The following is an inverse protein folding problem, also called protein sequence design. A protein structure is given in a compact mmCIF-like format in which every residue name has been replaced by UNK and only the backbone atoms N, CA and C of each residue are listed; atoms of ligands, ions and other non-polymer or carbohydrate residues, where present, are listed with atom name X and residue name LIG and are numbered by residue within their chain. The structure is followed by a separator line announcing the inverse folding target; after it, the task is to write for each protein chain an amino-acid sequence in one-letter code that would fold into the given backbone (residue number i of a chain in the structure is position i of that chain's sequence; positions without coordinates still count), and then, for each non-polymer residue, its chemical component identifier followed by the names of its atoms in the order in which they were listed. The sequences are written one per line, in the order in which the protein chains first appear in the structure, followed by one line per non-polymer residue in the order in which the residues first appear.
data_IF_791691382533
#
_entry.id   IF_791691382533
#
_cell.length_a   1.000
_cell.length_b   1.000
_cell.length_c   1.000
_cell.angle_alpha   90.00
_cell.angle_beta   90.00
_cell.angle_gamma   90.00
#
_symmetry.space_group_name_H-M   'P 1'
#
loop_
_entity.id
_entity.type
_entity.pdbx_description
1 polymer ?
#
# COMPACT_ATOMS: atom_id res chain seq x y z
N UNK A 1 -20.87 1.69 18.01
CA UNK A 1 -20.29 2.91 16.90
C UNK A 1 -19.77 4.31 17.20
N UNK A 2 -18.87 4.00 18.16
CA UNK A 2 -18.18 5.75 18.82
C UNK A 2 -16.48 5.59 18.91
N UNK A 3 -16.18 4.85 18.43
CA UNK A 3 -14.68 3.91 18.60
C UNK A 3 -13.60 5.17 17.87
N UNK A 4 -14.06 6.03 16.73
CA UNK A 4 -13.56 6.37 15.52
C UNK A 4 -12.80 8.02 15.58
N UNK A 5 -13.82 8.58 16.35
CA UNK A 5 -13.49 9.92 16.55
C UNK A 5 -12.35 10.50 17.60
N UNK A 6 -11.51 10.00 17.62
CA UNK A 6 -10.27 9.85 18.59
C UNK A 6 -9.74 11.64 18.26
N UNK A 7 -9.73 12.40 18.99
CA UNK A 7 -8.58 13.62 18.75
C UNK A 7 -9.24 14.54 17.46
N UNK A 8 -10.37 14.08 17.43
CA UNK A 8 -11.46 14.93 16.27
C UNK A 8 -11.87 16.54 17.18
N UNK A 9 -12.33 17.52 16.90
CA UNK A 9 -12.97 18.10 18.14
C UNK A 9 -14.74 17.76 17.35
N UNK A 10 -15.15 17.94 18.98
CA UNK A 10 -16.58 17.05 19.42
C UNK A 10 -17.35 17.86 17.77
N UNK A 11 -17.78 16.72 16.97
CA UNK A 11 -18.88 16.77 15.88
C UNK A 11 -18.12 16.77 14.80
N UNK A 12 -16.70 17.10 14.64
CA UNK A 12 -16.18 17.14 13.65
C UNK A 12 -15.08 15.67 12.61
N UNK A 13 -15.36 15.12 11.87
CA UNK A 13 -14.90 13.99 11.72
C UNK A 13 -15.50 13.31 11.01
N UNK A 14 -14.73 11.88 10.01
CA UNK A 14 -15.23 10.38 9.58
C UNK A 14 -15.19 9.25 10.29
N UNK A 15 -16.08 8.39 10.44
CA UNK A 15 -15.75 7.32 11.31
C UNK A 15 -15.04 6.21 10.39
N UNK A 16 -13.90 5.92 11.03
CA UNK A 16 -13.20 5.30 10.38
C UNK A 16 -13.78 3.68 9.88
N UNK A 17 -13.37 3.28 9.05
CA UNK A 17 -13.94 1.65 8.36
C UNK A 17 -15.66 1.84 8.11
N UNK A 18 -16.19 2.94 8.10
CA UNK A 18 -17.09 2.65 7.28
C UNK A 18 -17.44 3.60 5.81
N UNK A 19 -17.86 2.48 4.75
CA UNK A 19 -18.01 2.43 3.44
C UNK A 19 -18.37 4.11 3.09
N UNK A 20 -19.51 4.24 3.92
CA UNK A 20 -19.73 5.84 3.64
C UNK A 20 -19.54 6.69 3.67
N UNK A 21 -18.25 6.50 5.29
CA UNK A 21 -16.97 7.43 5.18
C UNK A 21 -16.15 7.67 4.25
N UNK A 22 -15.90 6.93 3.44
CA UNK A 22 -14.55 6.98 2.62
C UNK A 22 -15.45 7.62 0.95
N UNK A 23 -16.59 7.29 0.75
CA UNK A 23 -17.70 7.86 -0.50
C UNK A 23 -17.46 9.40 0.21
N UNK A 24 -17.94 9.84 1.63
CA UNK A 24 -18.28 10.82 1.38
C UNK A 24 -16.78 11.60 1.63
N UNK A 25 -15.46 11.54 1.87
CA UNK A 25 -14.18 11.63 1.90
C UNK A 25 -13.82 11.80 0.85
N UNK A 26 -13.99 11.34 -0.74
CA UNK A 26 -13.99 11.31 -1.73
C UNK A 26 -14.90 12.43 -2.01
N UNK A 27 -16.12 12.74 -2.08
CA UNK A 27 -16.79 13.84 -2.49
C UNK A 27 -16.22 15.13 -1.65
N UNK A 28 -15.98 15.36 -0.65
CA UNK A 28 -15.76 16.40 0.44
C UNK A 28 -13.77 16.90 -0.51
N UNK A 29 -13.01 16.02 -0.85
CA UNK A 29 -11.96 15.53 -1.41
C UNK A 29 -11.85 16.29 -3.04
N UNK A 30 -13.16 15.46 -3.88
CA UNK A 30 -13.20 16.32 -4.99
C UNK A 30 -12.88 17.82 -5.37
N UNK A 31 -13.27 18.78 -4.28
CA UNK A 31 -13.05 19.87 -4.53
C UNK A 31 -11.16 20.28 -5.04
N UNK A 32 -10.21 19.15 -4.01
CA UNK A 32 -9.39 19.77 -3.95
C UNK A 32 -8.40 19.13 -5.63
N UNK A 33 -9.06 17.94 -5.78
CA UNK A 33 -8.86 17.17 -7.57
C UNK A 33 -9.13 18.45 -8.61
N UNK A 34 -10.76 18.63 -8.35
CA UNK A 34 -10.67 20.09 -9.39
C UNK A 34 -9.44 21.07 -9.04
N UNK A 35 -9.54 21.42 -8.47
CA UNK A 35 -8.12 22.77 -7.89
C UNK A 35 -6.95 22.07 -8.51
N UNK A 36 -6.20 20.71 -8.06
CA UNK A 36 -5.39 20.58 -8.89
C UNK A 36 -4.94 20.53 -10.13
N UNK A 37 -6.18 20.03 -10.79
CA UNK A 37 -6.12 19.55 -12.15
C UNK A 37 -6.81 21.00 -13.23
N UNK A 38 -7.48 21.77 -12.92
CA UNK A 38 -7.79 22.89 -13.35
C UNK A 38 -6.89 23.85 -12.79
N UNK A 39 -6.92 24.50 -11.87
CA UNK A 39 -6.25 25.73 -11.29
C UNK A 39 -4.36 25.37 -11.54
N UNK A 40 -3.62 24.33 -10.34
CA UNK A 40 -2.66 23.71 -10.88
C UNK A 40 -1.91 23.59 -12.24
N UNK A 41 -3.47 22.90 -13.06
CA UNK A 41 -2.72 22.55 -14.36
C UNK A 41 -1.84 20.99 -14.21
N UNK A 42 -1.83 20.72 -12.90
CA UNK A 42 -0.85 19.31 -12.44
C UNK A 42 -0.88 18.12 -13.70
N UNK A 43 -0.45 17.27 -14.58
CA UNK A 43 -0.81 16.69 -15.60
C UNK A 43 -0.32 15.29 -14.90
N UNK A 44 0.44 14.82 -13.45
CA UNK A 44 0.53 13.93 -13.10
C UNK A 44 0.05 13.98 -11.65
N UNK A 45 -1.10 13.56 -11.70
CA UNK A 45 -1.27 13.46 -10.04
C UNK A 45 -2.42 12.26 -9.86
N UNK A 46 -2.32 12.19 -8.90
CA UNK A 46 -3.14 10.66 -8.29
C UNK A 46 -3.86 11.08 -6.83
N UNK A 47 -4.80 10.29 -6.05
CA UNK A 47 -5.24 10.47 -5.12
C UNK A 47 -5.73 9.14 -4.79
N UNK A 48 -5.49 8.55 -3.62
CA UNK A 48 -6.35 7.91 -2.86
C UNK A 48 -6.71 8.35 -1.58
N UNK A 49 -8.03 8.20 -1.42
CA UNK A 49 -8.50 8.68 -0.12
C UNK A 49 -7.99 10.41 0.14
N UNK A 50 -7.22 10.59 1.47
CA UNK A 50 -6.69 11.34 1.62
C UNK A 50 -4.90 11.63 1.20
N UNK A 51 -4.73 10.29 0.85
CA UNK A 51 -3.17 10.11 -0.08
C UNK A 51 -2.99 10.54 -1.48
N UNK A 52 -2.42 11.94 -1.64
CA UNK A 52 -2.10 12.27 -2.86
C UNK A 52 -0.63 12.27 -3.15
N UNK A 53 -0.59 12.36 -4.44
CA UNK A 53 0.70 12.36 -5.24
C UNK A 53 0.94 13.22 -6.19
N UNK A 54 1.77 14.62 -6.72
CA UNK A 54 1.72 15.37 -7.78
C UNK A 54 3.41 15.02 -8.48
N UNK A 55 3.88 14.63 -9.57
CA UNK A 55 4.98 14.44 -10.34
C UNK A 55 5.01 15.40 -11.15
N UNK A 56 6.22 16.18 -11.32
CA UNK A 56 6.01 17.04 -12.07
C UNK A 56 8.13 16.67 -12.08
N UNK A 57 9.24 17.62 -13.67
CA UNK A 57 10.28 17.80 -13.35
C UNK A 57 11.03 18.70 -13.08
N UNK A 58 9.69 19.54 -12.90
CA UNK A 58 10.09 21.37 -12.23
C UNK A 58 10.10 21.00 -10.66
N UNK A 59 11.16 21.68 -10.00
CA UNK A 59 10.88 21.39 -8.07
C UNK A 59 10.33 22.58 -7.86
N UNK A 60 10.17 24.25 -8.62
CA UNK A 60 10.00 24.81 -7.95
C UNK A 60 8.42 25.20 -8.28
N UNK A 61 7.83 24.48 -9.80
CA UNK A 61 6.30 24.24 -9.56
C UNK A 61 5.89 23.43 -8.17
N UNK A 62 6.67 22.35 -8.13
CA UNK A 62 6.60 21.35 -6.86
C UNK A 62 6.18 22.23 -5.76
N UNK A 63 7.06 22.97 -5.80
CA UNK A 63 6.93 23.90 -4.39
C UNK A 63 5.96 24.87 -3.96
N UNK A 64 5.66 25.84 -5.01
CA UNK A 64 4.66 26.61 -5.94
C UNK A 64 3.36 26.06 -5.06
N UNK A 65 2.97 23.90 -5.93
CA UNK A 65 1.98 23.59 -6.06
C UNK A 65 1.54 23.16 -4.47
N UNK A 66 2.80 22.89 -3.64
CA UNK A 66 2.70 22.47 -2.06
C UNK A 66 2.46 23.84 -0.97
N UNK A 67 2.60 25.11 -1.61
CA UNK A 67 2.24 26.03 -0.67
C UNK A 67 0.68 26.23 -1.02
N UNK A 68 -0.06 26.67 -2.70
CA UNK A 68 -1.28 26.47 -2.75
C UNK A 68 -2.16 25.62 -2.37
N UNK A 69 -1.63 24.63 -2.21
CA UNK A 69 -2.18 23.25 -1.78
C UNK A 69 -2.66 23.43 -0.20
N UNK A 70 -1.39 24.02 0.33
CA UNK A 70 -1.47 24.46 1.81
C UNK A 70 -3.13 24.97 2.05
N UNK A 71 -2.88 26.46 1.69
CA UNK A 71 -3.33 27.20 1.83
C UNK A 71 -4.85 27.12 1.17
N UNK A 72 -5.25 26.41 0.19
CA UNK A 72 -6.38 25.60 -0.33
C UNK A 72 -7.17 25.05 0.41
N UNK A 73 -6.46 23.70 0.84
CA UNK A 73 -6.91 23.27 2.11
C UNK A 73 -7.34 23.38 3.39
N UNK A 74 -6.78 24.51 3.80
CA UNK A 74 -7.02 25.19 5.03
C UNK A 74 -8.38 26.21 4.61
N UNK A 75 -8.27 26.50 3.82
CA UNK A 75 -9.34 28.13 3.45
C UNK A 75 -10.85 27.56 2.91
N UNK A 76 -10.66 26.45 2.22
CA UNK A 76 -11.92 26.41 1.67
C UNK A 76 -11.79 24.60 2.15
N UNK A 77 -11.80 23.78 2.86
CA UNK A 77 -12.04 22.80 3.38
C UNK A 77 -11.48 22.72 4.98
N UNK A 78 -11.16 23.45 5.38
CA UNK A 78 -10.76 23.53 6.92
C UNK A 78 -9.41 22.59 7.37
N UNK A 79 -8.62 22.10 6.18
CA UNK A 79 -7.88 21.06 6.14
C UNK A 79 -6.62 21.43 6.63
N UNK A 80 -5.84 20.39 7.30
CA UNK A 80 -4.65 20.81 7.71
C UNK A 80 -3.38 19.81 6.72
N UNK A 81 -2.60 20.36 6.05
CA UNK A 81 -1.55 19.80 5.67
C UNK A 81 -0.69 19.51 6.41
N UNK A 82 -0.27 17.91 6.14
CA UNK A 82 0.28 17.44 7.44
C UNK A 82 1.73 17.68 7.01
N UNK A 83 3.03 18.57 7.96
CA UNK A 83 4.10 18.99 7.77
C UNK A 83 5.24 17.99 7.56
N UNK A 84 5.12 17.18 8.45
CA UNK A 84 6.13 15.82 8.32
C UNK A 84 5.88 14.93 7.22
N UNK A 85 4.34 14.67 6.74
CA UNK A 85 3.98 13.66 5.59
C UNK A 85 4.37 13.98 4.25
N UNK A 86 4.60 15.42 4.53
CA UNK A 86 4.33 16.35 3.14
C UNK A 86 5.72 16.38 2.83
N UNK A 87 6.25 15.69 1.61
CA UNK A 87 7.80 15.89 1.27
C UNK A 87 7.92 15.84 -0.58
N UNK A 88 8.80 16.92 -0.76
CA UNK A 88 9.01 16.93 -1.78
C UNK A 88 10.28 15.83 -1.82
N UNK A 89 10.45 14.73 -3.18
CA UNK A 89 11.51 13.55 -3.07
C UNK A 89 11.62 13.54 -4.84
N UNK A 90 12.98 12.98 -5.00
CA UNK A 90 13.40 12.46 -6.20
C UNK A 90 12.14 11.34 -6.52
N UNK A 91 12.10 11.09 -7.76
CA UNK A 91 11.51 9.90 -8.47
C UNK A 91 12.42 8.33 -8.02
N UNK A 92 13.53 8.71 -7.67
CA UNK A 92 14.81 8.02 -7.84
C UNK A 92 15.18 7.41 -6.47
N UNK A 93 14.08 7.89 -5.51
CA UNK A 93 14.26 7.75 -3.87
C UNK A 93 12.62 6.74 -3.88
N UNK A 94 13.15 5.94 -2.74
CA UNK A 94 11.87 5.34 -2.26
C UNK A 94 10.56 5.84 -1.99
N UNK A 95 9.71 5.85 -3.03
CA UNK A 95 8.35 6.64 -3.24
C UNK A 95 7.19 5.45 -2.24
N UNK A 96 7.06 5.68 -1.04
CA UNK A 96 6.21 4.97 -0.11
C UNK A 96 4.96 4.98 -0.56
N UNK A 97 3.24 4.45 -1.62
CA UNK A 97 2.59 5.21 -1.88
C UNK A 97 1.49 3.52 -2.00
N UNK A 98 0.13 3.50 -0.99
CA UNK A 98 -0.21 2.56 -1.16
C UNK A 98 -0.26 1.60 -0.60
N UNK A 99 0.85 1.57 0.52
CA UNK A 99 1.57 -0.12 1.02
C UNK A 99 2.42 -0.68 -0.15
N UNK A 100 3.04 0.14 -1.07
CA UNK A 100 3.90 -0.04 -2.11
C UNK A 100 5.38 0.97 -1.84
N UNK A 101 6.57 -0.01 -2.04
CA UNK A 101 7.89 1.10 -2.47
C UNK A 101 7.92 1.32 -3.79
N UNK A 102 7.66 2.27 -4.50
CA UNK A 102 7.76 3.03 -6.01
C UNK A 102 9.73 3.25 -6.21
N UNK A 103 9.77 2.60 -6.79
CA UNK A 103 11.15 3.07 -7.28
C UNK A 103 11.22 2.80 -8.61
N UNK A 104 11.99 4.06 -9.81
CA UNK A 104 12.58 3.44 -11.22
C UNK A 104 11.06 2.89 -12.14
N UNK A 105 9.68 3.37 -11.94
CA UNK A 105 8.35 2.70 -12.41
C UNK A 105 7.95 1.53 -11.39
N UNK A 106 8.77 0.31 -10.55
CA UNK A 106 8.73 -0.65 -10.46
C UNK A 106 8.48 -1.42 -9.23
N UNK A 107 7.30 -1.47 -8.46
CA UNK A 107 6.71 -1.51 -7.17
C UNK A 107 7.69 -3.00 -6.30
N UNK A 108 8.07 -2.31 -5.53
CA UNK A 108 8.77 -3.18 -4.36
C UNK A 108 8.23 -3.59 -3.03
N UNK A 109 8.19 -4.76 -2.20
CA UNK A 109 7.75 -4.96 -0.93
C UNK A 109 8.95 -3.96 -0.26
N UNK A 110 7.89 -3.28 0.91
CA UNK A 110 8.48 -2.77 1.63
C UNK A 110 9.25 -3.68 2.81
N UNK A 111 10.28 -2.84 3.39
CA UNK A 111 11.54 -3.72 4.53
C UNK A 111 10.09 -4.53 5.61
N UNK A 112 9.47 -3.67 6.08
CA UNK A 112 8.63 -4.01 7.36
C UNK A 112 7.25 -5.14 6.94
N UNK A 113 7.09 -4.68 5.56
CA UNK A 113 5.88 -5.95 5.55
C UNK A 113 6.92 -6.72 5.19
N UNK A 114 7.86 -7.07 4.76
CA UNK A 114 8.73 -8.11 4.67
C UNK A 114 9.14 -8.94 5.63
N UNK A 115 9.37 -8.18 6.90
CA UNK A 115 9.94 -8.82 8.42
C UNK A 115 8.43 -9.10 8.68
N UNK A 116 7.70 -8.79 8.61
CA UNK A 116 6.08 -9.22 9.02
C UNK A 116 5.47 -10.45 8.77
N UNK A 117 5.79 -10.96 7.01
CA UNK A 117 5.85 -11.85 6.54
C UNK A 117 7.12 -13.11 6.78
N UNK A 118 8.06 -12.84 6.70
CA UNK A 118 8.85 -13.86 7.58
C UNK A 118 8.91 -13.97 9.04
N UNK A 119 8.25 -13.35 9.30
CA UNK A 119 7.83 -13.42 11.22
C UNK A 119 6.44 -14.72 10.98
N UNK A 120 5.62 -14.26 10.29
CA UNK A 120 4.10 -15.15 9.99
C UNK A 120 4.76 -16.63 9.54
N UNK A 121 5.61 -16.50 8.73
CA UNK A 121 6.33 -17.58 7.95
C UNK A 121 6.51 -18.42 8.90
N UNK A 122 7.50 -18.06 9.85
CA UNK A 122 8.61 -18.68 10.33
C UNK A 122 7.58 -19.69 11.17
N UNK A 123 6.61 -19.80 12.10
CA UNK A 123 5.58 -19.98 12.91
C UNK A 123 4.96 -21.30 11.93
N UNK A 124 5.23 -21.71 10.50
CA UNK A 124 4.77 -22.57 9.65
C UNK A 124 5.27 -24.18 10.21
N UNK A 125 6.78 -24.03 10.73
CA UNK A 125 7.32 -25.56 11.11
C UNK A 125 6.35 -25.94 12.14
N UNK A 126 5.40 -25.17 12.78
CA UNK A 126 4.96 -25.74 14.14
C UNK A 126 3.65 -26.07 13.33
N UNK A 127 3.07 -25.71 12.23
CA UNK A 127 1.27 -26.07 11.93
C UNK A 127 1.43 -27.16 11.18
N UNK A 128 0.34 -27.86 10.66
CA UNK A 128 -0.44 -29.07 10.01
C UNK A 128 -0.39 -28.67 8.62
N UNK A 129 0.67 -29.22 7.73
CA UNK A 129 0.27 -29.10 6.14
C UNK A 129 -0.39 -28.43 5.42
N UNK A 130 -1.37 -29.10 5.72
CA UNK A 130 -2.86 -28.13 5.46
C UNK A 130 -3.65 -27.13 5.72
N UNK A 131 -2.97 -26.92 7.01
CA UNK A 131 -3.22 -25.06 7.15
C UNK A 131 -1.92 -24.40 6.99
N UNK A 132 -0.73 -24.58 6.35
CA UNK A 132 -0.12 -23.78 6.04
C UNK A 132 -0.13 -23.66 4.17
N UNK A 133 -0.71 -24.24 3.67
CA UNK A 133 -1.38 -23.53 1.76
C UNK A 133 -2.40 -22.81 1.83
N UNK A 134 -3.42 -22.60 2.40
CA UNK A 134 -3.91 -21.96 2.52
C UNK A 134 -2.91 -20.13 2.62
N UNK A 135 -2.51 -20.08 4.06
CA UNK A 135 -1.70 -19.19 4.93
C UNK A 135 -0.77 -18.67 3.48
N UNK A 136 0.31 -19.60 3.00
CA UNK A 136 1.34 -19.25 2.35
C UNK A 136 0.51 -18.85 0.88
N UNK A 137 0.00 -19.49 0.55
CA UNK A 137 -0.95 -18.78 -0.68
C UNK A 137 -1.17 -17.31 -0.99
N UNK A 138 -1.94 -17.05 0.60
CA UNK A 138 -2.68 -15.92 0.76
C UNK A 138 -1.45 -14.71 0.83
N UNK A 139 0.25 -15.28 1.25
CA UNK A 139 1.19 -14.06 1.39
C UNK A 139 1.87 -14.58 -0.13
N UNK A 140 1.57 -15.23 -0.90
CA UNK A 140 2.36 -15.54 -2.33
C UNK A 140 1.52 -14.30 -3.39
N UNK A 141 0.48 -14.42 -3.17
CA UNK A 141 -0.37 -13.60 -3.90
C UNK A 141 -0.72 -12.39 -3.66
N UNK A 142 -0.52 -11.86 -2.04
CA UNK A 142 0.24 -10.65 -2.41
C UNK A 142 1.33 -10.48 -2.67
N UNK A 143 2.19 -10.78 -2.91
CA UNK A 143 3.81 -10.65 -3.17
C UNK A 143 3.57 -10.60 -4.82
N UNK A 144 2.25 -11.19 -5.51
CA UNK A 144 2.59 -11.29 -6.82
C UNK A 144 2.29 -9.64 -7.47
N UNK A 145 1.52 -9.03 -6.54
CA UNK A 145 1.69 -7.61 -6.60
C UNK A 145 3.38 -6.44 -6.97
N UNK A 146 4.47 -7.42 -6.46
CA UNK A 146 5.40 -6.61 -6.46
C UNK A 146 6.20 -7.18 -7.37
N UNK A 147 7.61 -6.60 -7.90
CA UNK A 147 8.83 -7.21 -8.81
C UNK A 147 9.44 -8.29 -7.50
N UNK A 148 9.04 -9.06 -6.92
CA UNK A 148 9.27 -10.01 -5.68
C UNK A 148 9.70 -11.44 -6.23
N UNK A 149 9.80 -11.82 -7.60
CA UNK A 149 10.22 -13.62 -7.99
C UNK A 149 11.12 -13.79 -6.85
N UNK A 150 12.52 -13.27 -6.92
CA UNK A 150 13.95 -13.85 -6.03
C UNK A 150 13.32 -13.91 -4.54
N UNK A 151 12.63 -13.09 -3.97
CA UNK A 151 11.79 -13.02 -2.05
C UNK A 151 10.97 -14.39 -2.73
N UNK A 152 9.98 -14.45 -3.49
CA UNK A 152 9.04 -15.49 -3.83
C UNK A 152 9.90 -16.96 -3.16
N UNK A 153 10.85 -17.19 -4.26
CA UNK A 153 11.42 -18.13 -4.30
C UNK A 153 12.66 -18.32 -3.27
N UNK A 154 13.25 -17.38 -2.21
CA UNK A 154 13.73 -17.35 -1.09
C UNK A 154 12.82 -17.75 -0.27
N UNK A 155 11.19 -17.30 0.20
CA UNK A 155 10.39 -17.63 1.16
C UNK A 155 10.05 -18.90 0.76
N UNK A 156 10.17 -19.58 -0.40
CA UNK A 156 9.52 -20.95 -0.91
C UNK A 156 10.55 -21.73 -0.03
N UNK A 157 11.85 -21.87 -0.32
CA UNK A 157 12.83 -22.54 -0.49
C UNK A 157 13.43 -22.52 1.17
N UNK A 158 12.88 -21.65 1.93
CA UNK A 158 13.30 -21.09 3.53
C UNK A 158 12.06 -22.23 4.45
N UNK A 159 10.66 -22.07 4.09
CA UNK A 159 9.69 -22.52 4.69
C UNK A 159 8.83 -22.88 4.21
N UNK A 160 8.78 -22.82 2.71
CA UNK A 160 7.72 -24.11 2.73
C UNK A 160 8.29 -25.54 1.81
N UNK A 161 9.46 -25.47 0.94
CA UNK A 161 10.14 -26.39 0.54
C UNK A 161 10.82 -28.07 1.60
N UNK A 162 11.12 -27.55 3.18
CA UNK A 162 11.21 -28.39 4.23
C UNK A 162 9.68 -29.45 4.25
N UNK A 163 8.86 -29.00 4.22
CA UNK A 163 7.76 -29.89 4.13
C UNK A 163 7.54 -31.17 3.48
N UNK A 164 8.06 -30.92 2.24
CA UNK A 164 8.73 -32.12 0.81
C UNK A 164 7.16 -32.28 0.36
N UNK A 165 6.27 -31.48 1.02
CA UNK A 165 4.83 -31.88 0.44
C UNK A 165 4.08 -30.85 -1.07
N UNK A 166 4.99 -29.57 -1.38
CA UNK A 166 4.29 -28.99 -1.88
C UNK A 166 5.26 -28.32 -3.09
N UNK A 167 4.57 -27.80 -4.08
CA UNK A 167 5.52 -27.50 -5.51
C UNK A 167 5.03 -25.95 -5.66
N UNK A 168 5.11 -25.28 -6.43
CA UNK A 168 5.01 -23.59 -6.90
C UNK A 168 4.70 -24.05 -8.44
N UNK A 169 3.27 -23.05 -8.63
CA UNK A 169 3.01 -23.28 -10.17
C UNK A 169 2.82 -20.99 -10.63
N UNK A 170 3.35 -21.14 -11.59
CA UNK A 170 3.10 -19.77 -12.28
C UNK A 170 4.20 -18.90 -11.52
N UNK A 171 5.57 -19.31 -11.91
CA UNK A 171 6.31 -18.15 -11.34
C UNK A 171 6.24 -17.60 -9.92
N UNK A 172 5.72 -18.62 -8.66
CA UNK A 172 5.58 -18.67 -7.44
C UNK A 172 4.39 -17.63 -7.31
N UNK A 173 3.34 -17.78 -7.98
CA UNK A 173 2.30 -16.86 -8.04
C UNK A 173 1.25 -17.90 -6.36
N UNK A 174 1.33 -19.20 -6.90
CA UNK A 174 0.59 -20.09 -6.39
C UNK A 174 1.23 -21.47 -5.45
N UNK A 175 0.69 -21.73 -4.52
CA UNK A 175 1.84 -23.39 -3.98
C UNK A 175 0.37 -24.47 -3.84
N UNK A 176 0.82 -25.56 -4.45
CA UNK A 176 -0.24 -26.56 -3.94
C UNK A 176 0.84 -27.59 -4.00
N UNK A 177 -0.19 -28.70 -3.18
CA UNK A 177 0.46 -30.21 -3.35
C UNK A 177 0.82 -30.78 -4.47
N UNK A 178 2.22 -31.47 -3.67
CA UNK A 178 2.86 -32.12 -5.11
C UNK A 178 1.87 -33.63 -5.12
N UNK A 179 1.81 -34.23 -6.56
CA UNK A 179 1.01 -35.15 -7.05
C UNK A 179 1.16 -36.11 -6.20
N UNK A 180 2.53 -36.54 -5.93
CA UNK A 180 2.73 -37.73 -4.80
C UNK A 180 2.00 -37.48 -3.15
N UNK A 181 1.52 -36.49 -3.09
CA UNK A 181 0.89 -36.21 -1.46
C UNK A 181 -0.66 -36.32 -1.26
N UNK A 182 -1.04 -36.70 -2.75
CA UNK A 182 -2.32 -36.75 -2.68
C UNK A 182 -2.79 -38.45 -2.75
N UNK A 183 -1.95 -39.19 -3.12
CA UNK A 183 -1.82 -40.74 -3.11
C UNK A 183 -1.82 -41.53 -1.74
N UNK A 184 -1.56 -40.74 -0.65
CA UNK A 184 -1.83 -41.58 0.67
C UNK A 184 -3.06 -40.72 1.32
#
# INVERSE_FOLDING_TARGET
MRKSLFNSPKGVGLAIGDIMSQLYSNVYLNILDQYVKRELKAKHYCRYVDDFKIISRDTEYLKDCKEKIRMFLKDRLGLILHRKKTKITSCRENLMFLGACIRNGRRYVPKKVLARINSKMNEFKYMNPIDVLPKANSHFGYLSQFNALKIKKKLFDKYIAPFGLFMYRKNFESICFTECSLRT
#
